data_IF_158900610823
#
_entry.id   IF_158900610823
#
_cell.length_a   1.000
_cell.length_b   1.000
_cell.length_c   1.000
_cell.angle_alpha   90.00
_cell.angle_beta   90.00
_cell.angle_gamma   90.00
#
_symmetry.space_group_name_H-M   'P 1'
#
loop_
_entity.id
_entity.type
_entity.pdbx_description
1 polymer ?
#
# COMPACT_ATOMS: atom_id res chain seq x y z
N UNK A 1 -23.19 0.10 4.59
CA UNK A 1 -22.75 0.18 6.15
C UNK A 1 -21.08 0.11 6.36
N UNK A 2 -21.02 1.33 6.84
CA UNK A 2 -19.89 1.80 6.85
C UNK A 2 -18.80 1.21 7.76
N UNK A 3 -17.52 0.76 7.91
CA UNK A 3 -16.71 0.06 8.68
C UNK A 3 -16.09 0.75 8.98
N UNK A 4 -15.23 1.42 10.32
CA UNK A 4 -14.06 2.07 10.40
C UNK A 4 -13.11 1.27 11.31
N UNK A 5 -11.71 1.61 10.82
CA UNK A 5 -10.48 0.84 11.58
C UNK A 5 -10.28 1.74 12.73
N UNK A 6 -9.69 1.58 14.16
CA UNK A 6 -9.15 1.82 15.64
C UNK A 6 -7.68 1.07 15.84
N UNK A 7 -6.77 1.85 15.83
CA UNK A 7 -5.73 1.30 16.20
C UNK A 7 -5.00 1.88 18.00
N UNK A 8 -5.45 1.08 18.99
CA UNK A 8 -5.09 1.85 20.29
C UNK A 8 -3.71 1.21 20.39
N UNK A 9 -3.08 2.04 21.16
CA UNK A 9 -1.62 2.02 21.68
C UNK A 9 -0.67 1.29 20.69
N UNK A 10 -1.23 1.52 19.29
CA UNK A 10 -0.17 1.11 18.42
C UNK A 10 -0.30 -0.35 17.94
N UNK A 11 -0.97 -0.92 18.88
CA UNK A 11 -0.88 -2.66 18.49
C UNK A 11 -2.18 -3.32 18.70
N UNK A 12 -3.33 -3.01 18.96
CA UNK A 12 -4.87 -3.41 18.97
C UNK A 12 -5.26 -2.80 18.02
N UNK A 13 -6.12 -3.78 17.14
CA UNK A 13 -6.26 -3.27 15.66
C UNK A 13 -7.77 -3.51 15.83
N UNK A 14 -8.87 -2.69 15.83
CA UNK A 14 -10.19 -2.97 15.76
C UNK A 14 -11.43 -2.49 14.52
N UNK A 15 -12.10 -3.35 13.91
CA UNK A 15 -12.91 -3.07 12.99
C UNK A 15 -14.51 -2.91 13.39
N UNK A 16 -15.17 -1.09 13.08
CA UNK A 16 -16.07 -1.18 13.77
C UNK A 16 -17.16 -0.56 13.00
N UNK A 17 -18.56 -1.25 12.69
CA UNK A 17 -19.35 -1.06 12.52
C UNK A 17 -20.17 0.37 12.56
N UNK A 18 -20.34 1.30 12.12
CA UNK A 18 -20.60 2.95 12.33
C UNK A 18 -21.76 3.16 12.79
N UNK A 19 -22.92 2.61 12.46
CA UNK A 19 -24.24 2.43 12.75
C UNK A 19 -24.56 1.73 14.20
N UNK A 20 -23.89 1.29 14.66
CA UNK A 20 -23.85 0.19 15.98
C UNK A 20 -23.25 -0.08 16.75
N UNK A 21 -21.62 0.47 16.33
CA UNK A 21 -20.70 0.86 17.14
C UNK A 21 -20.27 -0.56 17.68
N UNK A 22 -20.76 -1.43 16.82
CA UNK A 22 -20.42 -3.09 16.82
C UNK A 22 -18.99 -3.15 16.55
N UNK A 23 -17.95 -3.74 17.49
CA UNK A 23 -16.74 -4.33 17.00
C UNK A 23 -17.04 -5.82 15.95
N UNK A 24 -16.56 -5.32 15.20
CA UNK A 24 -16.85 -7.01 14.26
C UNK A 24 -15.42 -7.83 14.13
N UNK A 25 -13.89 -6.68 14.36
CA UNK A 25 -12.78 -7.66 14.71
C UNK A 25 -12.23 -6.77 15.80
N UNK A 26 -11.29 -7.49 16.58
CA UNK A 26 -10.56 -6.93 17.40
C UNK A 26 -9.22 -8.36 17.45
N UNK A 27 -8.08 -7.55 17.02
CA UNK A 27 -6.76 -7.83 16.89
C UNK A 27 -5.72 -7.57 17.55
N UNK A 28 -4.70 -8.37 17.98
CA UNK A 28 -3.12 -8.02 18.44
C UNK A 28 -2.93 -8.31 17.47
N UNK A 29 -2.16 -7.11 16.63
CA UNK A 29 -1.12 -6.36 15.42
C UNK A 29 0.12 -6.70 15.94
N UNK A 30 1.43 -6.41 15.16
CA UNK A 30 2.71 -6.15 15.31
C UNK A 30 2.71 -4.90 15.71
N UNK A 31 3.14 -4.12 16.55
CA UNK A 31 3.24 -2.60 16.90
C UNK A 31 3.48 -1.75 15.83
N UNK A 32 3.14 -0.52 15.66
CA UNK A 32 3.29 0.26 15.20
C UNK A 32 3.75 1.96 15.95
N UNK A 33 5.00 2.26 16.06
CA UNK A 33 5.41 3.60 16.56
C UNK A 33 4.95 4.56 16.25
N UNK A 34 4.10 5.28 16.93
CA UNK A 34 3.31 6.89 16.89
C UNK A 34 2.67 6.95 15.78
N UNK A 35 1.83 5.87 15.73
CA UNK A 35 0.64 6.37 14.55
C UNK A 35 -0.51 7.70 14.64
N UNK A 36 -0.10 8.38 13.65
CA UNK A 36 -0.55 9.72 13.46
C UNK A 36 -2.27 9.47 12.68
N UNK A 37 -2.62 8.76 11.08
CA UNK A 37 -3.18 8.84 10.36
C UNK A 37 -3.65 7.08 10.41
N UNK A 38 -4.56 6.45 9.81
CA UNK A 38 -5.34 5.16 9.61
C UNK A 38 -6.38 5.33 8.50
N UNK A 39 -5.36 5.07 7.49
CA UNK A 39 -6.40 4.68 5.90
C UNK A 39 -6.95 3.36 6.21
N UNK A 40 -8.15 2.98 6.31
CA UNK A 40 -8.84 2.05 5.97
C UNK A 40 -9.62 1.65 4.65
N UNK A 41 -9.32 0.36 3.47
CA UNK A 41 -9.80 0.75 2.28
C UNK A 41 -10.76 -0.95 2.40
N UNK A 42 -11.13 -1.05 1.12
CA UNK A 42 -11.98 -2.41 1.09
C UNK A 42 -11.05 -2.67 -0.34
N UNK A 43 -10.81 -4.05 -0.50
CA UNK A 43 -10.20 -4.37 -1.71
C UNK A 43 -10.27 -6.02 -1.64
N UNK A 44 -11.04 -6.72 -2.43
CA UNK A 44 -10.83 -8.58 -3.32
C UNK A 44 -10.93 -8.99 -1.78
N UNK A 45 -11.96 -8.81 -1.08
CA UNK A 45 -12.62 -9.27 0.14
C UNK A 45 -11.35 -9.43 1.60
N UNK A 46 -10.84 -7.60 1.12
CA UNK A 46 -10.20 -7.82 2.46
C UNK A 46 -10.33 -6.20 3.30
N UNK A 47 -10.27 -6.00 4.09
CA UNK A 47 -9.97 -4.44 5.01
C UNK A 47 -9.03 -4.22 4.47
N UNK A 48 -7.97 -3.25 4.46
CA UNK A 48 -6.64 -3.24 3.99
C UNK A 48 -6.57 -2.35 5.11
N UNK A 49 -5.61 -1.60 6.11
CA UNK A 49 -5.50 -1.11 6.83
C UNK A 49 -4.32 -0.57 6.97
N UNK A 50 -3.91 0.79 7.19
CA UNK A 50 -2.12 1.44 6.67
C UNK A 50 -2.81 2.41 7.60
N UNK A 51 -1.80 2.27 8.43
CA UNK A 51 -1.32 3.53 9.63
C UNK A 51 -0.16 4.61 9.07
N UNK A 52 -0.26 5.41 8.93
CA UNK A 52 0.61 6.50 8.73
C UNK A 52 1.57 6.62 10.21
N UNK A 53 2.68 6.30 10.34
CA UNK A 53 3.55 6.52 11.35
C UNK A 53 4.71 8.18 11.43
N UNK A 54 4.86 8.44 12.49
CA UNK A 54 5.93 9.02 12.47
C UNK A 54 7.04 8.39 11.91
N UNK A 55 7.76 8.89 10.79
CA UNK A 55 9.48 8.96 10.51
C UNK A 55 10.41 9.80 11.52
N UNK A 56 11.28 8.46 11.85
CA UNK A 56 12.01 9.61 12.45
C UNK A 56 13.67 9.92 11.47
N UNK A 57 13.17 9.43 10.45
CA UNK A 57 14.19 10.05 9.41
C UNK A 57 13.88 11.42 8.27
N UNK A 58 13.40 12.37 9.18
CA UNK A 58 12.38 12.85 8.04
C UNK A 58 13.31 13.76 7.03
N UNK A 59 15.05 13.68 6.83
CA UNK A 59 16.08 14.20 5.70
C UNK A 59 15.37 13.63 4.69
N UNK A 60 14.85 12.46 4.40
CA UNK A 60 14.27 11.76 3.11
C UNK A 60 12.50 12.62 2.30
N UNK A 61 12.05 13.45 2.69
CA UNK A 61 11.02 13.85 2.65
C UNK A 61 10.98 14.72 1.59
N UNK A 62 11.10 14.21 0.26
CA UNK A 62 10.69 15.20 -1.24
C UNK A 62 9.16 14.28 -1.36
N UNK A 63 8.27 14.94 -0.96
CA UNK A 63 7.20 14.26 -1.53
C UNK A 63 6.74 14.44 -3.36
N UNK A 64 5.88 13.12 -3.38
CA UNK A 64 5.52 12.36 -4.87
C UNK A 64 4.36 13.37 -4.81
N UNK A 65 4.16 13.67 -5.89
CA UNK A 65 2.88 15.10 -5.87
C UNK A 65 1.62 14.27 -5.88
N UNK A 66 0.57 14.16 -5.38
CA UNK A 66 -0.85 13.40 -5.64
C UNK A 66 -0.36 12.13 -4.62
N UNK A 67 0.36 11.69 -3.76
CA UNK A 67 0.28 10.33 -3.21
C UNK A 67 0.31 10.88 -2.16
N UNK A 68 0.27 9.46 -1.37
CA UNK A 68 0.11 9.43 0.52
C UNK A 68 0.63 8.60 0.93
N UNK A 69 1.57 9.60 2.10
CA UNK A 69 3.11 8.86 2.74
C UNK A 69 2.60 8.12 3.53
N UNK A 70 2.77 6.18 3.78
CA UNK A 70 3.14 5.38 4.43
C UNK A 70 4.17 4.70 5.07
N UNK A 71 4.42 4.36 6.28
CA UNK A 71 5.49 4.19 7.05
C UNK A 71 4.91 3.22 8.25
N UNK A 72 5.81 2.44 8.10
CA UNK A 72 5.45 1.35 9.85
C UNK A 72 5.21 -0.24 8.84
N UNK A 73 3.84 -0.43 8.74
CA UNK A 73 3.30 -1.82 8.68
C UNK A 73 2.29 -1.54 7.74
N UNK A 74 1.15 -2.80 7.34
CA UNK A 74 -0.07 -2.81 6.44
C UNK A 74 -0.52 -4.10 7.48
N UNK A 75 -2.00 -4.14 7.43
CA UNK A 75 -2.75 -5.45 7.84
C UNK A 75 -3.82 -5.65 6.68
N UNK A 76 -3.92 -6.73 6.59
CA UNK A 76 -4.78 -7.11 5.90
C UNK A 76 -5.59 -8.43 7.01
N UNK A 77 -7.29 -7.75 6.73
CA UNK A 77 -8.25 -8.68 7.71
C UNK A 77 -9.25 -9.53 6.67
N UNK A 78 -9.59 -10.70 6.32
CA UNK A 78 -10.03 -11.23 5.62
C UNK A 78 -11.83 -10.51 6.36
N UNK A 79 -13.00 -9.87 4.53
CA UNK A 79 -14.40 -9.77 5.04
C UNK A 79 -14.99 -10.85 5.91
N UNK A 80 -14.90 -11.97 5.11
CA UNK A 80 -15.62 -13.23 5.43
C UNK A 80 -15.70 -13.76 6.55
N UNK A 81 -14.63 -13.94 7.56
CA UNK A 81 -14.66 -14.38 8.65
C UNK A 81 -14.04 -12.91 9.80
N UNK A 82 -13.34 -12.04 9.40
CA UNK A 82 -12.79 -11.42 10.48
C UNK A 82 -11.73 -11.55 10.39
N UNK A 83 -10.28 -12.57 10.06
CA UNK A 83 -9.31 -12.91 10.35
C UNK A 83 -8.36 -12.12 9.91
N UNK A 84 -7.33 -11.94 10.78
CA UNK A 84 -5.90 -11.53 10.18
C UNK A 84 -5.71 -12.42 9.00
N UNK A 85 -5.42 -11.95 7.72
CA UNK A 85 -4.82 -12.43 6.65
C UNK A 85 -3.24 -12.51 6.83
N UNK A 86 -2.64 -11.27 7.05
CA UNK A 86 -1.52 -10.99 6.86
C UNK A 86 -0.87 -9.62 7.44
N UNK A 87 0.24 -9.62 8.01
CA UNK A 87 0.52 -8.29 8.81
C UNK A 87 2.13 -8.12 8.14
N UNK A 88 1.95 -7.12 7.66
CA UNK A 88 3.10 -6.65 6.79
C UNK A 88 4.23 -5.64 7.03
N UNK A 89 5.24 -5.52 7.03
CA UNK A 89 6.43 -4.39 7.27
C UNK A 89 6.39 -3.45 5.81
N UNK A 90 6.22 -2.44 5.96
CA UNK A 90 6.38 -1.35 5.43
C UNK A 90 7.81 -0.38 5.34
N UNK A 91 8.71 -0.30 4.66
CA UNK A 91 9.66 0.44 4.38
C UNK A 91 9.25 2.47 4.12
N UNK A 92 9.80 3.19 3.83
CA UNK A 92 9.52 4.55 3.69
C UNK A 92 8.79 4.39 2.12
N UNK A 93 7.55 4.33 1.83
CA UNK A 93 6.49 4.22 0.79
C UNK A 93 5.45 5.60 0.72
N UNK A 94 5.40 6.16 -0.82
CA UNK A 94 4.18 7.05 -1.33
C UNK A 94 3.17 5.81 -2.09
N UNK A 95 2.07 6.02 -1.62
CA UNK A 95 1.03 5.14 -2.50
C UNK A 95 0.50 6.78 -3.37
N UNK A 96 0.67 6.36 -5.00
CA UNK A 96 0.24 7.19 -5.89
C UNK A 96 -0.97 7.18 -6.39
N UNK A 97 -1.81 8.16 -6.43
CA UNK A 97 -3.19 8.03 -7.19
C UNK A 97 -3.15 7.81 -8.42
N UNK A 98 -3.57 6.46 -9.00
CA UNK A 98 -4.11 5.94 -10.28
C UNK A 98 -5.53 6.82 -10.82
N UNK A 99 -5.47 7.62 -11.33
CA UNK A 99 -7.16 8.61 -11.59
C UNK A 99 -7.91 7.83 -12.28
N UNK A 100 -8.62 7.19 -11.96
CA UNK A 100 -10.22 8.12 -11.70
C UNK A 100 -10.77 8.85 -10.67
N UNK A 101 -10.70 9.84 -9.94
CA UNK A 101 -12.05 10.19 -9.01
C UNK A 101 -11.50 9.58 -7.73
N UNK A 102 -10.21 9.68 -6.55
CA UNK A 102 -10.47 9.30 -5.58
C UNK A 102 -10.18 8.07 -4.75
N UNK A 103 -9.52 7.45 -4.73
CA UNK A 103 -8.83 5.95 -3.81
C UNK A 103 -7.13 5.83 -4.14
N UNK A 104 -6.73 5.82 -3.05
CA UNK A 104 -5.17 5.76 -3.11
C UNK A 104 -5.01 4.07 -3.41
N UNK A 105 -6.01 3.37 -3.26
CA UNK A 105 -5.79 2.18 -3.35
C UNK A 105 -6.99 1.41 -4.53
N UNK A 106 -6.60 1.52 -5.40
CA UNK A 106 -7.22 0.75 -6.36
C UNK A 106 -8.91 -0.50 -6.22
N UNK A 107 -10.42 0.37 -5.84
CA UNK A 107 -11.16 -0.25 -4.80
C UNK A 107 -11.56 -1.41 -6.08
N UNK A 108 -11.66 -2.70 -4.50
CA UNK A 108 -11.95 -3.73 -5.37
C UNK A 108 -10.44 -4.84 -6.02
N UNK A 109 -9.45 -4.15 -5.71
CA UNK A 109 -8.47 -4.60 -6.49
C UNK A 109 -7.69 -5.55 -6.03
N UNK A 110 -7.16 -7.04 -6.80
CA UNK A 110 -6.31 -8.02 -5.92
C UNK A 110 -4.60 -7.21 -5.62
N UNK A 111 -3.98 -6.16 -6.30
CA UNK A 111 -2.96 -5.86 -5.89
C UNK A 111 -2.93 -4.16 -5.90
N UNK A 112 -1.88 -3.68 -5.27
CA UNK A 112 -1.60 -2.41 -4.61
C UNK A 112 0.04 -2.02 -4.96
N UNK A 113 -0.38 -1.13 -5.46
CA UNK A 113 1.43 -0.15 -5.81
C UNK A 113 1.60 0.12 -5.00
N UNK A 114 3.14 0.19 -4.54
CA UNK A 114 3.84 1.78 -3.32
C UNK A 114 4.57 1.70 -4.23
N UNK A 115 5.15 3.58 -4.26
CA UNK A 115 6.24 3.62 -4.80
C UNK A 115 7.56 4.01 -3.29
N UNK A 116 8.65 3.85 -3.93
CA UNK A 116 9.73 4.23 -3.09
C UNK A 116 10.09 5.63 -3.53
N UNK A 117 11.22 6.37 -3.14
CA UNK A 117 12.19 7.56 -3.79
C UNK A 117 13.88 7.03 -3.15
N UNK A 118 14.10 6.06 -3.68
CA UNK A 118 15.41 5.58 -3.85
C UNK A 118 16.44 6.62 -4.28
N UNK A 119 17.28 7.37 -3.50
CA UNK A 119 17.74 7.94 -4.00
C UNK A 119 19.63 7.80 -4.04
N UNK A 120 20.24 7.59 -5.24
CA UNK A 120 21.76 8.05 -5.52
C UNK A 120 22.46 8.94 -4.98
N UNK A 121 22.98 9.72 -4.00
CA UNK A 121 23.43 10.66 -4.31
C UNK A 121 25.00 10.91 -5.17
N UNK A 122 25.12 11.07 -6.15
CA UNK A 122 26.30 11.03 -7.11
C UNK A 122 27.34 11.62 -6.54
N UNK A 123 28.39 11.28 -5.77
CA UNK A 123 29.47 12.13 -5.39
C UNK A 123 29.86 12.89 -6.16
N UNK A 124 29.64 14.13 -5.61
CA UNK A 124 30.13 15.72 -5.85
C UNK A 124 29.09 16.41 -6.84
N UNK A 125 28.36 15.76 -7.16
CA UNK A 125 26.75 16.62 -7.95
C UNK A 125 25.62 17.23 -6.56
N UNK A 126 26.00 18.60 -6.98
CA UNK A 126 24.67 19.75 -5.96
C UNK A 126 23.26 19.27 -6.70
N UNK A 127 22.97 18.63 -7.47
CA UNK A 127 22.05 18.04 -7.71
C UNK A 127 21.97 16.27 -7.60
N UNK A 128 21.03 15.83 -6.81
CA UNK A 128 20.62 14.95 -6.17
C UNK A 128 19.47 14.27 -7.44
N UNK A 129 19.81 13.27 -8.42
CA UNK A 129 19.28 12.58 -9.25
C UNK A 129 18.28 11.41 -8.39
N UNK A 130 16.93 12.05 -8.80
CA UNK A 130 16.13 10.82 -7.66
C UNK A 130 15.58 9.48 -8.32
N UNK A 131 15.96 8.96 -7.98
CA UNK A 131 15.14 7.57 -8.83
C UNK A 131 14.30 7.00 -8.01
N UNK A 132 13.19 6.41 -8.59
CA UNK A 132 11.89 5.78 -7.88
C UNK A 132 12.04 4.44 -8.22
N UNK A 133 11.71 3.55 -6.72
CA UNK A 133 11.17 2.18 -6.79
C UNK A 133 9.92 2.10 -6.85
N UNK A 134 9.58 0.38 -7.21
CA UNK A 134 8.26 0.11 -6.89
C UNK A 134 7.83 -0.76 -6.93
N UNK A 135 6.71 -1.52 -5.00
CA UNK A 135 6.53 -2.53 -5.13
C UNK A 135 5.26 -2.75 -5.20
N UNK A 136 4.95 -4.02 -5.82
CA UNK A 136 3.40 -4.61 -5.53
C UNK A 136 3.29 -6.07 -5.08
N UNK A 137 1.89 -5.21 -4.12
CA UNK A 137 1.60 -6.64 -2.96
C UNK A 137 0.47 -7.08 -3.91
N UNK A 138 0.34 -8.30 -3.64
CA UNK A 138 -0.94 -9.46 -3.84
C UNK A 138 -2.34 -9.00 -2.61
N UNK A 139 -3.24 -8.09 -2.30
CA UNK A 139 -3.91 -8.11 -1.66
C UNK A 139 -4.19 -8.92 -0.69
N UNK A 140 -4.74 -10.53 -1.32
CA UNK A 140 -4.94 -11.70 -0.86
C UNK A 140 -4.36 -12.31 0.08
N UNK A 141 -2.75 -11.96 0.06
CA UNK A 141 -1.84 -13.02 0.15
C UNK A 141 -1.23 -12.25 1.22
N UNK A 142 -0.74 -10.44 0.94
CA UNK A 142 -0.01 -9.67 1.41
C UNK A 142 1.45 -9.71 1.06
N UNK A 143 1.71 -10.75 -0.09
CA UNK A 143 3.17 -11.21 -0.87
C UNK A 143 3.46 -10.06 -2.02
N UNK A 144 4.70 -10.13 -2.37
CA UNK A 144 5.25 -9.46 -3.49
C UNK A 144 5.21 -10.23 -4.54
N UNK A 145 3.96 -9.35 -5.69
CA UNK A 145 4.37 -9.72 -7.24
C UNK A 145 5.04 -8.91 -7.88
N UNK A 146 5.68 -8.06 -7.18
CA UNK A 146 6.82 -7.67 -8.18
C UNK A 146 7.37 -6.75 -7.00
N UNK A 147 8.95 -6.26 -7.12
CA UNK A 147 9.79 -4.94 -5.98
C UNK A 147 10.74 -4.83 -7.40
N UNK A 148 11.28 -3.37 -7.82
CA UNK A 148 12.12 -2.80 -7.98
C UNK A 148 12.32 -1.26 -7.50
N UNK A 149 13.74 -1.50 -6.97
CA UNK A 149 14.09 0.20 -6.52
C UNK A 149 14.89 0.70 -7.51
N UNK A 150 14.24 0.91 -8.91
CA UNK A 150 15.17 1.64 -9.86
C UNK A 150 13.83 1.68 -10.93
N UNK A 151 12.90 2.23 -10.89
CA UNK A 151 11.82 2.19 -12.15
C UNK A 151 11.99 3.44 -13.63
N UNK A 152 13.05 4.41 -13.20
CA UNK A 152 13.37 5.55 -13.69
C UNK A 152 13.30 6.74 -12.33
N UNK A 153 13.61 7.67 -13.55
CA UNK A 153 13.86 9.10 -12.73
C UNK A 153 12.40 10.09 -12.29
N UNK A 154 11.52 10.15 -13.04
CA UNK A 154 10.42 10.66 -13.00
C UNK A 154 9.30 9.35 -13.19
N UNK A 155 7.88 10.33 -13.05
CA UNK A 155 7.02 9.06 -13.44
C UNK A 155 5.85 9.60 -14.12
N UNK A 156 6.18 10.23 -15.05
CA UNK A 156 5.37 10.53 -16.18
C UNK A 156 4.35 9.83 -17.16
N UNK A 157 4.93 8.65 -17.20
CA UNK A 157 4.59 7.47 -17.79
C UNK A 157 3.81 6.26 -17.19
N UNK A 158 3.53 6.43 -15.70
CA UNK A 158 3.25 5.81 -14.86
C UNK A 158 1.69 5.89 -14.57
N UNK A 159 1.20 4.23 -15.39
CA UNK A 159 -0.09 3.82 -15.50
C UNK A 159 -0.22 2.90 -14.97
N UNK A 160 -1.39 2.36 -14.70
CA UNK A 160 -1.30 0.94 -14.02
C UNK A 160 -3.02 0.21 -14.59
N UNK A 161 -3.24 -0.88 -15.58
CA UNK A 161 -4.10 -1.24 -15.61
C UNK A 161 -4.51 -2.78 -15.68
N UNK A 162 -5.69 -3.17 -14.91
CA UNK A 162 -6.04 -4.41 -14.38
C UNK A 162 -7.07 -5.36 -15.86
N UNK A 163 -6.55 -6.04 -16.54
CA UNK A 163 -7.78 -6.72 -16.80
C UNK A 163 -8.44 -8.33 -15.91
N UNK A 164 -9.48 -7.91 -15.65
CA UNK A 164 -9.59 -9.20 -14.60
C UNK A 164 -10.22 -10.80 -15.34
N UNK A 165 -10.19 -10.08 -16.46
CA UNK A 165 -10.94 -11.73 -17.26
C UNK A 165 -9.53 -12.68 -17.43
N UNK A 166 -8.04 -11.71 -17.32
CA UNK A 166 -6.75 -13.07 -18.21
C UNK A 166 -6.40 -12.82 -16.60
N UNK A 167 -6.93 -12.02 -15.49
CA UNK A 167 -6.07 -12.01 -14.54
C UNK A 167 -4.54 -11.86 -14.56
N UNK A 168 -4.69 -10.56 -15.39
CA UNK A 168 -3.21 -9.90 -15.59
C UNK A 168 -3.26 -8.22 -15.26
N UNK A 169 -2.08 -7.61 -14.73
CA UNK A 169 -1.89 -6.60 -14.16
C UNK A 169 -0.72 -6.31 -15.11
N UNK A 170 -0.81 -5.15 -15.49
CA UNK A 170 -0.33 -4.14 -16.42
C UNK A 170 0.03 -3.02 -15.77
N UNK A 171 1.42 -2.73 -15.84
CA UNK A 171 1.61 -0.99 -15.40
C UNK A 171 2.77 -0.72 -16.26
N UNK A 172 3.13 0.76 -16.40
CA UNK A 172 3.82 1.39 -17.18
C UNK A 172 5.07 2.18 -16.26
N UNK A 173 5.83 2.38 -16.31
CA UNK A 173 6.85 3.55 -15.59
C UNK A 173 8.31 3.92 -17.17
N UNK A 174 8.64 5.22 -16.69
CA UNK A 174 9.51 5.62 -17.82
C UNK A 174 10.29 5.36 -18.27
N UNK A 175 10.55 4.03 -17.65
CA UNK A 175 11.80 2.85 -17.73
C UNK A 175 11.71 1.63 -18.37
N UNK A 176 10.29 1.32 -18.40
CA UNK A 176 9.84 0.18 -18.99
C UNK A 176 8.25 -0.46 -18.56
N UNK A 177 7.62 -1.08 -19.45
CA UNK A 177 6.37 -1.73 -18.82
C UNK A 177 6.77 -2.84 -18.74
N UNK A 178 5.93 -3.82 -17.78
CA UNK A 178 5.41 -4.91 -16.95
C UNK A 178 4.38 -5.27 -16.84
N UNK A 179 3.94 -6.48 -17.10
CA UNK A 179 3.27 -7.40 -16.85
C UNK A 179 3.02 -8.60 -16.03
N UNK A 180 2.08 -8.74 -15.32
CA UNK A 180 2.18 -9.29 -13.89
C UNK A 180 0.79 -10.37 -14.48
N UNK A 181 0.68 -11.77 -14.24
CA UNK A 181 -0.03 -12.45 -13.57
C UNK A 181 -0.78 -12.62 -11.73
N UNK A 182 -1.53 -12.34 -12.12
CA UNK A 182 -2.08 -12.11 -10.16
C UNK A 182 -2.89 -14.03 -10.12
N UNK A 183 -3.20 -14.45 -10.67
CA UNK A 183 -3.83 -15.94 -10.82
C UNK A 183 -4.21 -16.58 -9.12
N UNK A 184 -5.24 -16.55 -8.93
CA UNK A 184 -6.11 -17.10 -7.51
C UNK A 184 -4.95 -18.27 -6.98
N UNK A 185 -4.32 -17.85 -6.18
CA UNK A 185 -3.84 -19.08 -5.46
C UNK A 185 -4.72 -19.53 -4.72
N UNK A 186 -4.92 -21.12 -5.01
CA UNK A 186 -5.94 -21.84 -4.44
C UNK A 186 -5.54 -21.81 -2.96
N UNK A 187 -6.49 -21.48 -2.14
CA UNK A 187 -6.86 -21.30 -0.60
C UNK A 187 -6.78 -23.32 -0.62
N UNK A 188 -6.04 -23.27 0.23
CA UNK A 188 -5.82 -24.84 0.81
C UNK A 188 -6.73 -24.60 1.88
#
# INVERSE_FOLDING_TARGET
NDVIAVLSEGRSLKLIQTDTGRILAEHDVTAVKLPRELILQHSSGHYVILPDSIDDNLAEYDPVIDALHVYGRMYGIRENDMTLAWDEPLDHRHIRLAVSERSVLLPNSPALLLLSRGGTTNPGSPIRGTHYGARVIDVRTGKDLYNDDDIGTTLNLLWMHINSADQRIQFSFDSRNVTLDFKKVDEK
#
